data_IF_421108722589
#
_entry.id   IF_421108722589
#
_cell.length_a   1.000
_cell.length_b   1.000
_cell.length_c   1.000
_cell.angle_alpha   90.00
_cell.angle_beta   90.00
_cell.angle_gamma   90.00
#
_symmetry.space_group_name_H-M   'P 1'
#
loop_
_entity.id
_entity.type
_entity.pdbx_description
1 polymer ?
#
# COMPACT_ATOMS: atom_id res chain seq x y z
N UNK A 1 -9.82 9.11 1.57
CA UNK A 1 -8.63 8.62 1.85
C UNK A 1 -8.25 6.95 2.89
N UNK A 2 -9.35 7.33 4.01
CA UNK A 2 -9.55 6.08 4.96
C UNK A 2 -9.67 4.80 3.70
N UNK A 3 -10.63 5.14 3.17
CA UNK A 3 -11.26 3.79 2.17
C UNK A 3 -9.76 3.36 1.57
N UNK A 4 -9.62 3.76 0.60
CA UNK A 4 -8.02 3.32 0.38
C UNK A 4 -7.23 2.93 0.99
N UNK A 5 -6.77 3.37 2.29
CA UNK A 5 -5.91 2.76 3.26
C UNK A 5 -6.59 1.36 3.34
N UNK A 6 -7.95 1.52 3.87
CA UNK A 6 -8.28 -0.17 4.20
C UNK A 6 -8.38 -0.89 3.12
N UNK A 7 -8.57 -0.83 1.45
CA UNK A 7 -8.59 -1.47 0.60
C UNK A 7 -6.90 -2.04 0.79
N UNK A 8 -6.08 -1.24 0.61
CA UNK A 8 -4.42 -1.23 0.82
C UNK A 8 -4.26 -2.40 1.60
N UNK A 9 -4.58 -1.88 3.05
CA UNK A 9 -4.48 -3.31 4.49
C UNK A 9 -4.97 -4.67 3.89
N UNK A 10 -6.32 -4.96 3.00
CA UNK A 10 -6.84 -6.20 2.67
C UNK A 10 -5.62 -6.88 1.94
N UNK A 11 -4.73 -6.30 1.04
CA UNK A 11 -4.21 -6.38 -0.18
C UNK A 11 -2.95 -6.92 0.98
N UNK A 12 -2.25 -7.00 1.67
CA UNK A 12 -1.62 -7.23 2.61
C UNK A 12 -1.08 -8.60 3.33
N UNK A 13 -0.37 -9.40 2.59
CA UNK A 13 -0.22 -10.71 3.64
C UNK A 13 0.76 -9.96 4.55
N UNK A 14 0.41 -10.21 6.26
CA UNK A 14 0.93 -9.84 7.22
C UNK A 14 1.49 -10.66 7.96
N UNK A 15 1.85 -12.21 7.24
CA UNK A 15 2.33 -13.16 7.45
C UNK A 15 3.94 -12.84 6.73
N UNK A 16 4.27 -12.31 5.91
CA UNK A 16 5.13 -11.76 4.68
C UNK A 16 5.78 -10.26 5.19
N UNK A 17 6.76 -10.24 6.14
CA UNK A 17 7.77 -9.41 6.62
C UNK A 17 7.72 -7.65 5.23
N UNK A 18 8.16 -8.09 4.48
CA UNK A 18 8.43 -7.39 3.32
C UNK A 18 7.26 -6.63 2.91
N UNK A 19 5.82 -7.35 2.98
CA UNK A 19 4.33 -6.46 2.66
C UNK A 19 4.12 -5.71 4.17
N UNK A 20 4.46 -6.15 5.45
CA UNK A 20 4.06 -6.15 6.75
C UNK A 20 5.15 -4.59 6.91
N UNK A 21 6.26 -4.56 6.35
CA UNK A 21 7.04 -3.12 6.28
C UNK A 21 6.80 -2.51 5.52
N UNK A 22 6.30 -2.44 4.21
CA UNK A 22 5.39 -1.67 3.09
C UNK A 22 4.69 -0.71 3.75
N UNK A 23 3.19 -1.63 4.37
CA UNK A 23 2.29 -1.57 5.21
C UNK A 23 2.77 -0.17 6.27
N UNK A 24 3.72 -0.69 7.20
CA UNK A 24 3.92 0.38 7.93
C UNK A 24 4.45 1.60 7.60
N UNK A 25 5.56 1.46 6.26
CA UNK A 25 6.15 2.61 5.40
C UNK A 25 4.87 3.92 4.86
N UNK A 26 3.96 3.34 4.88
CA UNK A 26 2.44 3.91 3.46
C UNK A 26 1.82 4.45 5.07
N UNK A 27 1.57 4.01 6.10
CA UNK A 27 0.80 5.03 7.08
C UNK A 27 1.99 5.76 8.14
N UNK A 28 3.27 5.54 7.93
CA UNK A 28 4.00 6.57 8.33
C UNK A 28 3.93 7.41 8.02
N UNK A 29 4.26 7.69 6.02
CA UNK A 29 3.77 8.30 5.41
C UNK A 29 2.57 9.53 5.14
N UNK A 30 1.42 8.71 5.46
CA UNK A 30 0.24 9.11 5.67
C UNK A 30 0.37 10.18 7.24
N UNK A 31 0.46 10.11 7.85
CA UNK A 31 0.77 10.00 9.54
C UNK A 31 1.79 11.81 9.21
N UNK A 32 3.11 11.60 8.32
CA UNK A 32 3.90 12.36 7.99
C UNK A 32 3.16 13.45 7.44
N UNK A 33 2.56 13.53 6.64
CA UNK A 33 1.62 14.28 5.38
C UNK A 33 1.14 15.15 6.61
N UNK A 34 -0.05 14.25 7.39
CA UNK A 34 -1.25 15.05 8.20
C UNK A 34 -0.58 16.00 8.90
N UNK A 35 0.25 15.11 9.59
CA UNK A 35 1.22 16.19 10.22
C UNK A 35 1.84 17.47 9.91
N UNK A 36 2.22 17.65 8.84
CA UNK A 36 2.84 18.97 7.98
C UNK A 36 1.97 19.79 7.70
N UNK A 37 0.33 19.25 7.28
CA UNK A 37 -1.15 19.56 7.15
C UNK A 37 -0.57 21.20 6.06
N UNK A 38 0.32 20.93 5.23
CA UNK A 38 0.42 21.59 4.04
C UNK A 38 -1.13 21.39 2.90
N UNK A 39 -0.87 22.80 2.10
CA UNK A 39 -2.14 22.76 1.28
C UNK A 39 -1.96 22.08 0.21
N UNK A 40 -2.89 20.94 0.26
CA UNK A 40 -3.11 20.14 -1.05
C UNK A 40 -2.23 18.67 -0.49
N UNK A 41 -2.04 18.57 0.63
CA UNK A 41 -1.64 17.03 1.44
C UNK A 41 -2.03 15.98 1.56
N UNK A 42 -3.83 15.79 1.31
CA UNK A 42 -4.59 15.00 1.09
C UNK A 42 -4.88 14.61 0.07
N UNK A 43 -4.42 15.21 -1.51
CA UNK A 43 -4.70 15.11 -2.57
C UNK A 43 -3.20 13.97 -2.85
N UNK A 44 -1.77 14.75 -2.60
CA UNK A 44 -0.76 13.74 -2.81
C UNK A 44 -1.01 12.17 -1.79
N UNK A 45 -1.73 12.32 -0.59
CA UNK A 45 -1.65 11.18 -0.22
C UNK A 45 -2.64 9.99 -0.27
N UNK A 46 -3.77 10.33 -1.43
CA UNK A 46 -4.96 9.73 -2.21
C UNK A 46 -3.81 9.12 -3.33
N UNK A 47 -2.79 10.03 -4.15
CA UNK A 47 -2.45 9.67 -5.36
C UNK A 47 -1.45 8.53 -5.14
N UNK A 48 -0.79 8.70 -3.97
CA UNK A 48 0.46 7.97 -3.42
C UNK A 48 -0.31 6.48 -3.02
N UNK A 49 -1.59 6.51 -2.11
CA UNK A 49 -2.33 5.73 -1.70
C UNK A 49 -2.80 4.49 -3.00
N UNK A 50 -3.02 5.57 -3.98
CA UNK A 50 -3.71 4.52 -5.44
C UNK A 50 -2.49 3.74 -5.85
N UNK A 51 -1.06 4.69 -6.10
CA UNK A 51 0.42 4.41 -6.58
C UNK A 51 0.54 2.56 -5.56
N UNK A 52 0.31 2.81 -4.22
CA UNK A 52 0.64 1.63 -3.52
C UNK A 52 -0.26 0.65 -3.75
N UNK A 53 -1.29 0.72 -3.82
CA UNK A 53 -2.06 0.07 -3.87
C UNK A 53 -2.18 -0.78 -5.65
N UNK A 54 -1.96 -0.21 -6.40
CA UNK A 54 -1.43 -0.77 -7.93
C UNK A 54 -0.16 -1.52 -7.71
N UNK A 55 0.72 -1.33 -7.56
CA UNK A 55 1.86 -1.98 -6.96
C UNK A 55 1.62 -3.16 -6.62
N UNK A 56 1.02 -3.56 -5.17
CA UNK A 56 0.65 -4.26 -4.35
C UNK A 56 -0.13 -5.34 -5.21
N UNK A 57 -1.26 -4.62 -5.94
CA UNK A 57 -1.96 -5.48 -6.94
C UNK A 57 -1.03 -6.66 -7.70
N UNK A 58 -0.39 -5.80 -8.27
CA UNK A 58 1.14 -6.37 -9.37
C UNK A 58 1.67 -7.23 -8.88
N UNK A 59 2.25 -7.23 -7.85
CA UNK A 59 2.95 -8.07 -6.75
C UNK A 59 2.02 -9.57 -7.07
N UNK A 60 1.08 -9.19 -6.03
CA UNK A 60 0.21 -10.26 -6.33
C UNK A 60 0.28 -11.43 -6.95
N UNK A 61 -0.34 -10.72 -8.23
CA UNK A 61 -0.05 -11.15 -9.49
C UNK A 61 0.88 -11.97 -9.80
N UNK A 62 2.21 -11.31 -9.75
CA UNK A 62 3.44 -12.26 -9.65
C UNK A 62 3.42 -13.23 -8.91
N UNK A 63 3.34 -13.31 -7.69
CA UNK A 63 3.06 -14.81 -6.92
C UNK A 63 2.65 -15.65 -7.09
N UNK A 64 1.07 -15.20 -7.81
CA UNK A 64 0.19 -16.01 -8.32
C UNK A 64 0.53 -16.83 -9.12
N UNK A 65 0.80 -15.96 -10.19
CA UNK A 65 1.53 -17.13 -11.02
C UNK A 65 2.76 -17.49 -11.35
N UNK A 66 3.60 -17.51 -10.10
CA UNK A 66 4.97 -18.26 -9.56
C UNK A 66 4.49 -19.27 -9.37
N UNK A 67 3.51 -19.17 -8.12
CA UNK A 67 2.81 -20.16 -8.14
C UNK A 67 2.22 -21.74 -8.67
N UNK A 68 1.76 -21.04 -9.37
CA UNK A 68 1.40 -21.96 -10.72
C UNK A 68 2.53 -22.52 -11.55
N UNK A 69 3.34 -21.62 -12.17
CA UNK A 69 4.05 -22.51 -12.45
C UNK A 69 5.39 -22.81 -12.24
N UNK A 70 5.45 -23.26 -10.78
CA UNK A 70 6.02 -24.00 -10.25
C UNK A 70 5.61 -24.99 -9.10
N UNK A 71 4.16 -25.39 -9.67
CA UNK A 71 3.27 -26.65 -9.33
C UNK A 71 3.56 -27.89 -9.81
#
# INVERSE_FOLDING_TARGET
MNELLAEYKHLIDFKDKMQKSNYKFVENYLRYQKRKNRDGWEGDCIEFLKGAISIQKDLIKIIQQNKLLFK
#
